data_IF_962818349108
#
_entry.id   IF_962818349108
#
_cell.length_a   1.000
_cell.length_b   1.000
_cell.length_c   1.000
_cell.angle_alpha   90.00
_cell.angle_beta   90.00
_cell.angle_gamma   90.00
#
_symmetry.space_group_name_H-M   'P 1'
#
loop_
_entity.id
_entity.type
_entity.pdbx_description
1 polymer ?
#
# COMPACT_ATOMS: atom_id res chain seq x y z
N UNK A 1 42.21 32.39 14.51
CA UNK A 1 41.25 31.80 12.65
C UNK A 1 40.32 32.49 12.49
N UNK A 2 40.50 32.80 11.51
CA UNK A 2 39.22 33.63 11.27
C UNK A 2 38.25 33.05 10.48
N UNK A 3 36.51 32.54 11.28
CA UNK A 3 35.76 31.69 10.31
C UNK A 3 35.34 32.49 9.20
N UNK A 4 35.25 31.85 8.23
CA UNK A 4 34.86 32.55 6.58
C UNK A 4 33.31 32.90 6.48
N UNK A 5 33.56 34.00 6.12
CA UNK A 5 32.14 35.33 5.95
C UNK A 5 31.04 34.16 5.46
N UNK A 6 29.10 34.54 5.58
CA UNK A 6 28.71 34.22 4.69
C UNK A 6 28.61 34.39 3.12
N UNK A 7 29.54 34.82 2.67
CA UNK A 7 29.48 35.21 1.09
C UNK A 7 30.90 34.11 1.07
N UNK A 8 31.35 33.70 1.48
CA UNK A 8 32.48 32.51 1.28
C UNK A 8 31.71 31.41 1.15
N UNK A 9 31.13 31.28 2.55
CA UNK A 9 30.26 29.80 2.25
C UNK A 9 29.31 30.18 0.97
N UNK A 10 28.71 31.15 1.01
CA UNK A 10 27.29 30.88 0.04
C UNK A 10 28.27 30.81 -1.47
N UNK A 11 29.56 31.44 -1.99
CA UNK A 11 30.10 30.94 -3.52
C UNK A 11 30.46 29.32 -3.29
N UNK A 12 31.03 28.61 -2.38
CA UNK A 12 31.20 27.40 -1.73
C UNK A 12 30.37 26.39 -2.14
N UNK A 13 28.97 26.88 -1.89
CA UNK A 13 28.25 26.03 -2.28
C UNK A 13 27.59 26.01 -3.49
N UNK A 14 27.77 27.44 -4.31
CA UNK A 14 27.21 27.21 -5.71
C UNK A 14 28.30 26.32 -6.62
N UNK A 15 29.55 27.17 -6.32
CA UNK A 15 30.83 26.25 -6.63
C UNK A 15 30.05 24.54 -6.96
N UNK A 16 30.61 23.69 -5.39
CA UNK A 16 29.71 22.92 -5.16
C UNK A 16 29.12 22.35 -6.46
N UNK A 17 27.58 22.84 -6.21
CA UNK A 17 26.56 22.61 -6.94
C UNK A 17 26.62 22.67 -8.39
N UNK A 18 26.92 23.65 -8.67
CA UNK A 18 28.06 23.67 -10.35
C UNK A 18 28.77 22.37 -10.58
N UNK A 19 29.80 22.21 -9.73
CA UNK A 19 30.61 20.80 -10.29
C UNK A 19 29.66 19.46 -10.08
N UNK A 20 29.18 19.75 -9.22
CA UNK A 20 27.99 18.17 -9.30
C UNK A 20 27.10 18.31 -10.58
N UNK A 21 26.51 19.20 -10.55
CA UNK A 21 26.04 19.36 -12.06
C UNK A 21 26.62 19.15 -13.45
N UNK A 22 27.76 19.69 -13.33
CA UNK A 22 28.96 19.51 -14.61
C UNK A 22 29.40 18.03 -14.58
N UNK A 23 29.29 16.86 -13.65
CA UNK A 23 29.86 15.36 -13.54
C UNK A 23 28.35 14.57 -13.62
N UNK A 24 27.31 15.50 -13.51
CA UNK A 24 25.94 14.51 -13.48
C UNK A 24 25.97 14.29 -15.45
N UNK A 25 26.03 15.84 -15.72
CA UNK A 25 25.70 16.33 -17.03
C UNK A 25 26.83 15.71 -17.92
N UNK A 26 28.25 15.52 -17.77
CA UNK A 26 29.61 14.63 -17.98
C UNK A 26 28.92 13.03 -18.11
N UNK A 27 28.38 12.60 -16.99
CA UNK A 27 28.17 10.90 -16.80
C UNK A 27 26.97 10.38 -17.35
N UNK A 28 26.18 11.57 -17.91
CA UNK A 28 24.89 11.26 -18.29
C UNK A 28 24.96 11.43 -19.83
N UNK A 29 25.52 12.30 -20.80
CA UNK A 29 26.14 12.37 -22.03
C UNK A 29 27.25 11.07 -22.12
N UNK A 30 27.93 10.47 -21.33
CA UNK A 30 28.87 9.52 -21.54
C UNK A 30 27.81 8.01 -22.10
N UNK A 31 26.85 7.97 -20.99
CA UNK A 31 25.90 6.83 -20.64
C UNK A 31 24.70 7.01 -22.08
N UNK A 32 24.54 7.81 -22.92
CA UNK A 32 23.99 8.04 -24.24
C UNK A 32 22.45 8.06 -23.51
N UNK A 33 22.08 8.86 -22.69
CA UNK A 33 20.83 8.93 -22.01
C UNK A 33 20.27 9.95 -22.80
N UNK A 34 18.70 9.52 -23.39
CA UNK A 34 18.30 10.33 -23.90
C UNK A 34 16.71 11.32 -23.25
N UNK A 35 17.05 11.34 -22.36
CA UNK A 35 16.42 11.69 -21.11
C UNK A 35 16.31 11.32 -19.62
N UNK A 36 15.63 11.73 -18.59
CA UNK A 36 14.98 11.13 -17.14
C UNK A 36 14.08 11.03 -17.00
N UNK A 37 13.34 10.50 -16.41
CA UNK A 37 12.26 10.36 -15.42
C UNK A 37 12.16 10.41 -13.74
N UNK A 38 11.76 11.02 -13.17
CA UNK A 38 11.96 11.26 -11.53
C UNK A 38 10.04 10.13 -11.15
N UNK A 39 10.87 8.84 -10.30
CA UNK A 39 9.71 7.99 -9.70
C UNK A 39 10.42 8.22 -8.33
N UNK A 40 9.46 8.65 -7.42
CA UNK A 40 9.12 8.48 -6.24
C UNK A 40 7.86 7.53 -5.61
N UNK A 41 8.13 6.83 -4.71
CA UNK A 41 7.76 5.02 -3.80
C UNK A 41 8.19 5.16 -2.59
N UNK A 42 7.57 4.53 -1.79
CA UNK A 42 7.51 3.97 -0.96
C UNK A 42 8.80 3.10 -0.42
N UNK A 43 8.90 2.02 -1.64
CA UNK A 43 10.04 1.10 -1.36
C UNK A 43 11.41 1.41 -1.20
N UNK A 44 11.68 0.33 -0.10
CA UNK A 44 13.38 0.41 0.52
C UNK A 44 14.04 -0.77 1.02
N UNK A 45 15.42 -1.00 1.18
CA UNK A 45 16.02 -1.86 1.19
C UNK A 45 15.99 -2.80 -0.03
N UNK A 46 15.53 -4.45 0.61
CA UNK A 46 15.79 -5.50 -0.22
C UNK A 46 14.82 -5.35 -1.34
N UNK A 47 13.17 -4.41 -1.35
CA UNK A 47 12.18 -4.42 -2.11
C UNK A 47 12.76 -3.52 -3.18
N UNK A 48 13.45 -2.02 -2.82
CA UNK A 48 14.01 -1.13 -3.91
C UNK A 48 14.89 -2.04 -4.71
N UNK A 49 15.56 -2.65 -4.10
CA UNK A 49 16.94 -3.17 -4.88
C UNK A 49 16.23 -4.37 -5.91
N UNK A 50 15.38 -5.12 -5.35
CA UNK A 50 14.63 -6.20 -6.29
C UNK A 50 14.13 -5.05 -7.48
N UNK A 51 13.38 -4.22 -7.11
CA UNK A 51 12.97 -2.85 -8.66
C UNK A 51 13.98 -2.28 -8.85
N UNK A 52 14.71 -1.90 -8.53
CA UNK A 52 16.33 -1.36 -9.31
C UNK A 52 16.73 -2.49 -10.65
N UNK A 53 16.76 -3.73 -10.04
CA UNK A 53 17.38 -4.93 -10.67
C UNK A 53 16.62 -5.35 -11.67
N UNK A 54 15.50 -5.92 -11.28
CA UNK A 54 14.46 -6.09 -12.47
C UNK A 54 13.56 -5.38 -13.22
N UNK A 55 13.52 -4.19 -13.05
CA UNK A 55 12.44 -2.94 -13.57
C UNK A 55 13.04 -2.14 -13.69
N UNK A 56 14.22 -0.96 -13.01
CA UNK A 56 14.39 0.02 -13.43
C UNK A 56 15.92 0.04 -14.33
N UNK A 57 17.32 -1.13 -14.20
CA UNK A 57 18.28 -1.45 -14.97
C UNK A 57 17.55 -2.22 -16.64
N UNK A 58 16.91 -2.69 -16.61
CA UNK A 58 16.32 -3.08 -18.18
C UNK A 58 15.53 -1.64 -18.72
N UNK A 59 14.70 -1.27 -17.76
CA UNK A 59 13.99 0.19 -18.56
C UNK A 59 15.11 0.78 -19.27
N UNK A 60 16.14 1.45 -18.57
CA UNK A 60 16.96 2.40 -18.75
C UNK A 60 18.27 1.60 -19.83
N UNK A 61 18.33 0.45 -19.69
CA UNK A 61 19.61 -0.16 -20.77
C UNK A 61 18.48 -0.31 -22.06
N UNK A 62 16.46 -0.66 -22.02
CA UNK A 62 15.64 -0.58 -23.51
C UNK A 62 15.81 0.53 -24.13
N UNK A 63 15.82 1.78 -23.31
CA UNK A 63 15.15 2.90 -23.26
C UNK A 63 15.72 4.04 -23.53
N UNK A 64 17.58 3.83 -23.01
CA UNK A 64 17.95 4.85 -22.54
C UNK A 64 17.55 6.09 -22.05
N UNK A 65 16.37 6.09 -21.06
CA UNK A 65 15.97 6.91 -20.26
C UNK A 65 16.57 6.59 -18.86
N UNK A 66 16.69 7.95 -18.06
CA UNK A 66 17.56 7.52 -16.49
C UNK A 66 16.22 7.89 -15.59
N UNK A 67 16.18 6.57 -14.80
CA UNK A 67 15.26 7.05 -14.08
C UNK A 67 15.82 7.45 -12.32
N UNK A 68 15.79 8.43 -12.26
CA UNK A 68 16.16 8.89 -10.72
C UNK A 68 15.12 8.76 -9.63
N UNK A 69 15.34 7.58 -9.04
CA UNK A 69 14.37 6.83 -7.83
C UNK A 69 14.51 7.54 -6.52
N UNK A 70 13.40 8.01 -5.76
CA UNK A 70 13.15 8.68 -4.48
C UNK A 70 12.89 7.58 -3.88
N UNK A 71 13.41 7.18 -2.70
CA UNK A 71 12.19 6.16 -1.61
C UNK A 71 12.02 6.73 -0.33
N UNK A 72 10.96 7.10 -0.25
CA UNK A 72 10.25 7.58 0.96
C UNK A 72 9.36 6.88 2.11
N UNK A 73 9.94 6.24 3.40
CA UNK A 73 8.81 5.78 4.19
C UNK A 73 7.41 6.81 4.25
N UNK A 74 7.66 8.12 4.44
CA UNK A 74 7.06 9.46 4.48
C UNK A 74 6.36 9.93 2.94
N UNK A 75 6.44 8.92 2.23
CA UNK A 75 6.01 9.29 0.76
C UNK A 75 4.82 10.11 0.66
N UNK A 76 3.87 10.00 1.68
CA UNK A 76 2.40 11.25 1.40
C UNK A 76 2.64 12.70 1.96
N UNK A 77 3.46 12.73 2.59
CA UNK A 77 4.17 13.83 3.31
C UNK A 77 5.19 14.60 2.16
N UNK A 78 6.08 13.86 1.48
CA UNK A 78 6.97 14.21 0.50
C UNK A 78 6.33 14.57 -0.40
N UNK A 79 5.51 13.79 -1.43
CA UNK A 79 4.55 14.20 -2.63
C UNK A 79 3.49 15.20 -2.15
N UNK A 80 3.11 15.81 -1.01
CA UNK A 80 2.11 16.73 -0.72
C UNK A 80 3.31 17.86 -0.59
N UNK A 81 4.68 17.61 -0.42
CA UNK A 81 5.00 19.00 0.10
C UNK A 81 5.77 19.05 -1.40
N UNK A 82 5.89 18.38 -2.24
CA UNK A 82 6.65 18.73 -3.30
C UNK A 82 5.28 19.51 -4.56
N UNK A 83 4.48 18.78 -4.55
CA UNK A 83 3.26 19.17 -5.19
C UNK A 83 2.79 20.51 -4.71
N UNK A 84 2.47 21.01 -3.59
CA UNK A 84 2.93 22.65 -3.14
C UNK A 84 3.67 23.51 -3.27
N UNK A 85 5.04 23.21 -3.67
CA UNK A 85 6.33 23.57 -4.37
C UNK A 85 6.53 23.81 -5.29
N UNK A 86 5.32 23.60 -6.17
CA UNK A 86 5.12 23.39 -7.36
C UNK A 86 6.36 22.18 -8.56
N UNK A 87 6.85 21.39 -7.43
CA UNK A 87 8.15 20.40 -8.50
C UNK A 87 7.70 18.91 -8.05
N UNK A 88 6.62 18.05 -7.92
CA UNK A 88 5.96 17.06 -8.11
C UNK A 88 6.82 16.22 -9.09
N UNK A 89 7.32 15.14 -8.49
CA UNK A 89 7.86 13.64 -9.40
C UNK A 89 6.69 13.81 -10.36
N UNK A 90 7.99 12.88 -11.60
CA UNK A 90 7.74 12.78 -13.06
C UNK A 90 6.36 11.67 -12.58
N UNK A 91 6.35 10.68 -11.90
CA UNK A 91 5.88 9.34 -11.32
C UNK A 91 5.76 9.36 -10.36
N UNK A 92 4.31 9.18 -9.46
CA UNK A 92 4.78 8.68 -7.91
C UNK A 92 4.00 7.23 -7.93
N UNK A 93 4.12 6.40 -6.65
CA UNK A 93 3.85 5.05 -6.91
C UNK A 93 3.00 4.96 -5.52
N UNK A 94 1.75 5.38 -5.17
CA UNK A 94 0.94 5.14 -3.90
C UNK A 94 0.49 3.60 -3.25
N UNK A 95 0.49 3.08 -2.30
CA UNK A 95 -0.18 2.07 -2.02
C UNK A 95 -1.36 1.92 -1.86
N UNK A 96 -1.93 2.76 -2.58
CA UNK A 96 -4.21 2.50 -2.49
C UNK A 96 -4.32 4.00 -3.43
N UNK A 97 -5.99 3.75 -3.74
CA UNK A 97 -6.46 4.65 -4.77
C UNK A 97 -7.08 5.63 -3.85
N UNK A 98 -7.32 5.87 -2.45
CA UNK A 98 -7.72 7.16 -1.77
C UNK A 98 -7.25 8.48 -2.15
N UNK A 99 -5.83 8.18 -1.87
CA UNK A 99 -5.31 9.67 -2.22
C UNK A 99 -5.13 10.05 -3.68
N UNK A 100 -4.46 8.97 -4.38
CA UNK A 100 -4.49 9.21 -6.05
C UNK A 100 -5.92 10.00 -6.06
N UNK A 101 -7.47 9.55 -6.18
CA UNK A 101 -8.67 10.13 -6.41
C UNK A 101 -8.53 11.16 -5.78
N UNK A 102 -8.27 11.42 -4.84
CA UNK A 102 -7.99 13.32 -4.22
C UNK A 102 -7.21 13.67 -5.48
N UNK A 103 -5.83 13.98 -5.73
CA UNK A 103 -4.95 14.15 -6.56
C UNK A 103 -5.65 14.10 -8.35
N UNK A 104 -6.40 13.29 -8.44
CA UNK A 104 -7.40 13.11 -9.09
C UNK A 104 -8.50 14.14 -9.54
N UNK A 105 -9.04 14.49 -8.79
CA UNK A 105 -10.66 15.08 -8.49
C UNK A 105 -9.63 17.20 -8.11
N UNK A 106 -8.15 16.83 -7.77
CA UNK A 106 -7.99 18.09 -7.45
C UNK A 106 -6.94 19.01 -8.49
N UNK A 107 -7.07 17.83 -9.83
CA UNK A 107 -6.28 18.15 -11.14
C UNK A 107 -4.64 17.96 -11.43
N UNK A 108 -4.52 17.44 -10.45
CA UNK A 108 -2.75 16.99 -9.97
C UNK A 108 -2.55 16.09 -10.89
N UNK A 109 -3.64 14.74 -11.51
CA UNK A 109 -2.87 14.07 -12.20
C UNK A 109 -3.08 13.62 -13.26
N UNK A 110 -2.64 13.74 -14.65
CA UNK A 110 -2.92 13.04 -15.76
C UNK A 110 -3.60 11.55 -15.81
N UNK A 111 -4.69 11.71 -17.22
CA UNK A 111 -5.23 10.55 -17.14
C UNK A 111 -3.91 9.30 -17.98
N UNK A 112 -3.96 8.05 -18.00
CA UNK A 112 -3.37 7.23 -18.54
C UNK A 112 -3.99 6.11 -19.88
N UNK A 113 -5.26 7.36 -20.12
CA UNK A 113 -5.53 6.54 -21.37
C UNK A 113 -5.04 6.51 -22.67
N UNK A 114 -4.63 4.78 -23.09
CA UNK A 114 -3.88 4.64 -24.01
C UNK A 114 -2.24 4.52 -24.20
N UNK A 115 -2.53 4.95 -22.80
CA UNK A 115 -0.93 3.35 -21.98
C UNK A 115 -1.14 2.89 -22.12
N UNK A 116 -1.83 2.33 -21.24
CA UNK A 116 -2.01 1.00 -21.45
C UNK A 116 -3.39 0.07 -22.26
N UNK A 117 -3.61 -1.09 -22.09
CA UNK A 117 -5.21 -2.16 -21.77
C UNK A 117 -5.43 -1.97 -20.21
N UNK A 118 -6.34 -1.10 -20.10
CA UNK A 118 -6.80 -0.98 -18.90
C UNK A 118 -7.93 -2.36 -19.18
N UNK A 119 -8.61 -3.00 -19.65
CA UNK A 119 -8.90 -4.63 -19.95
C UNK A 119 -8.19 -5.85 -19.69
N UNK A 120 -6.87 -5.38 -19.45
CA UNK A 120 -5.80 -6.42 -19.06
C UNK A 120 -6.22 -6.59 -17.52
N UNK A 121 -6.79 -5.50 -16.53
CA UNK A 121 -7.01 -5.70 -15.47
C UNK A 121 -8.34 -5.35 -15.00
N UNK A 122 -9.18 -6.35 -13.64
CA UNK A 122 -10.28 -5.72 -13.35
C UNK A 122 -10.49 -4.54 -13.33
N UNK A 123 -11.57 -3.72 -13.41
CA UNK A 123 -12.30 -2.47 -12.91
C UNK A 123 -12.32 -2.08 -11.68
N UNK A 124 -12.22 -3.05 -10.81
CA UNK A 124 -11.70 -2.71 -9.63
C UNK A 124 -10.29 -2.28 -9.29
N UNK A 125 -9.37 -2.65 -10.19
CA UNK A 125 -7.59 -2.29 -9.82
C UNK A 125 -7.45 -0.92 -10.59
N UNK A 126 -8.00 -0.50 -11.45
CA UNK A 126 -8.07 0.09 -12.32
C UNK A 126 -8.98 0.77 -13.35
N UNK A 127 -10.27 1.49 -12.20
CA UNK A 127 -11.29 2.03 -12.17
C UNK A 127 -11.19 3.35 -13.26
N UNK A 128 -12.16 3.45 -13.89
CA UNK A 128 -12.54 5.07 -14.66
C UNK A 128 -13.04 5.65 -13.76
N UNK A 129 -12.17 7.07 -13.54
CA UNK A 129 -12.65 8.05 -12.45
C UNK A 129 -13.40 9.26 -12.86
N UNK A 130 -14.06 9.48 -12.76
CA UNK A 130 -14.81 10.99 -13.46
C UNK A 130 -14.76 12.15 -12.47
N UNK A 131 -14.06 12.90 -13.21
CA UNK A 131 -13.60 14.10 -12.97
C UNK A 131 -14.40 15.13 -13.25
N UNK A 132 -14.40 16.15 -12.69
CA UNK A 132 -15.69 17.42 -12.94
C UNK A 132 -14.91 18.23 -14.55
N UNK A 133 -15.53 18.38 -14.88
CA UNK A 133 -15.26 19.18 -16.42
C UNK A 133 -14.26 18.34 -17.05
N UNK A 134 -13.73 17.30 -16.63
CA UNK A 134 -12.72 16.30 -17.62
C UNK A 134 -13.46 14.88 -18.51
N UNK A 135 -14.21 14.59 -17.49
CA UNK A 135 -14.94 13.40 -18.10
C UNK A 135 -14.14 12.23 -17.17
N UNK A 136 -14.68 10.73 -17.57
CA UNK A 136 -14.18 9.45 -17.16
C UNK A 136 -13.33 8.62 -17.46
N UNK A 137 -11.62 8.87 -16.71
CA UNK A 137 -10.38 8.35 -17.25
C UNK A 137 -10.18 7.63 -16.11
N UNK A 138 -8.82 7.11 -16.64
CA UNK A 138 -7.86 6.03 -16.03
C UNK A 138 -6.60 6.64 -15.43
N UNK A 139 -6.63 6.92 -13.94
CA UNK A 139 -5.40 7.52 -13.43
C UNK A 139 -4.30 6.94 -12.88
N UNK A 140 -4.77 5.78 -12.77
CA UNK A 140 -3.72 5.01 -11.97
C UNK A 140 -3.35 4.08 -13.06
N UNK A 141 -2.01 2.86 -12.97
CA UNK A 141 -1.58 1.68 -13.13
C UNK A 141 -1.44 0.97 -11.73
N UNK A 142 -1.70 -0.27 -11.90
CA UNK A 142 -1.42 -1.02 -10.71
C UNK A 142 -0.08 -1.93 -11.07
N UNK A 143 0.87 -1.53 -10.25
CA UNK A 143 2.35 -2.08 -10.78
C UNK A 143 2.55 -3.27 -9.57
N UNK A 144 2.60 -3.58 -8.38
CA UNK A 144 2.12 -4.37 -7.09
C UNK A 144 0.80 -4.85 -6.59
N UNK A 145 0.46 -5.74 -6.53
CA UNK A 145 -0.86 -6.10 -5.71
C UNK A 145 -0.41 -7.09 -4.89
N UNK A 146 -1.24 -7.49 -3.61
CA UNK A 146 -1.33 -8.63 -2.25
C UNK A 146 -2.19 -8.92 -1.74
N UNK A 147 -2.58 -9.94 -1.41
CA UNK A 147 -3.72 -10.41 -0.48
C UNK A 147 -3.11 -10.15 0.69
N UNK A 148 -4.18 -9.40 2.05
CA UNK A 148 -4.00 -9.17 3.10
C UNK A 148 -4.74 -9.92 4.45
N UNK A 149 -5.86 -10.72 3.91
CA UNK A 149 -6.73 -11.57 4.38
C UNK A 149 -6.32 -12.74 4.78
N UNK A 150 -4.61 -12.85 5.40
CA UNK A 150 -3.97 -13.87 5.82
C UNK A 150 -3.57 -14.17 6.94
N UNK A 151 -3.46 -15.39 7.50
CA UNK A 151 -2.99 -15.85 8.94
C UNK A 151 -1.93 -16.80 8.44
N UNK A 152 -0.75 -16.70 8.91
CA UNK A 152 0.61 -17.58 9.00
C UNK A 152 0.60 -18.49 9.69
N UNK A 153 0.91 -19.42 9.63
CA UNK A 153 1.53 -20.20 10.89
C UNK A 153 2.20 -21.13 9.97
N UNK A 154 3.30 -21.64 10.94
CA UNK A 154 3.90 -23.06 11.23
C UNK A 154 3.46 -23.88 12.17
N UNK A 155 3.20 -25.42 11.76
CA UNK A 155 2.62 -26.64 12.21
C UNK A 155 1.27 -26.97 11.56
N UNK A 156 0.38 -27.00 12.70
CA UNK A 156 -1.30 -27.37 12.29
C UNK A 156 -2.14 -26.12 12.22
N UNK A 157 -2.89 -26.43 11.27
CA UNK A 157 -3.98 -25.01 10.66
C UNK A 157 -4.34 -25.01 11.99
N UNK A 158 -4.14 -23.59 11.98
CA UNK A 158 -5.15 -23.00 13.31
C UNK A 158 -6.82 -22.74 13.00
N UNK A 159 -7.83 -23.07 14.18
CA UNK A 159 -9.10 -23.16 14.27
C UNK A 159 -9.34 -21.85 14.65
N UNK A 160 -10.78 -21.29 14.86
CA UNK A 160 -10.95 -19.94 15.32
C UNK A 160 -10.82 -20.33 16.94
N UNK A 161 -11.24 -21.76 17.89
CA UNK A 161 -10.66 -21.68 19.07
C UNK A 161 -9.43 -21.63 19.47
N UNK A 162 -8.32 -22.44 18.60
CA UNK A 162 -6.89 -22.22 18.91
C UNK A 162 -6.33 -20.42 18.81
N UNK A 163 -6.94 -19.89 17.97
CA UNK A 163 -6.71 -18.81 17.54
C UNK A 163 -6.82 -17.70 18.84
N UNK A 164 -8.48 -18.00 19.30
CA UNK A 164 -8.38 -17.29 20.90
C UNK A 164 -8.00 -15.93 21.48
N UNK A 165 -6.69 -17.25 22.23
CA UNK A 165 -5.75 -16.37 23.15
C UNK A 165 -5.05 -15.52 22.41
N UNK A 166 -4.75 -14.28 23.07
CA UNK A 166 -3.97 -13.05 22.51
C UNK A 166 -2.88 -13.61 22.35
N UNK A 167 -2.01 -14.41 23.33
CA UNK A 167 -0.54 -14.81 23.39
C UNK A 167 -0.70 -16.02 22.06
N UNK A 168 -1.61 -15.98 21.49
CA UNK A 168 -1.51 -17.00 20.05
C UNK A 168 -0.46 -16.25 18.96
N UNK A 169 -0.92 -14.67 19.13
CA UNK A 169 -0.79 -13.69 17.69
C UNK A 169 0.85 -13.09 17.84
N UNK A 170 1.34 -12.77 17.01
CA UNK A 170 2.36 -11.72 16.97
C UNK A 170 1.81 -10.40 16.32
N UNK A 171 2.05 -9.61 17.23
CA UNK A 171 1.69 -8.34 16.15
C UNK A 171 2.95 -7.44 16.72
N UNK A 172 2.70 -6.36 15.75
CA UNK A 172 3.62 -5.11 15.93
C UNK A 172 3.21 -4.03 14.72
N UNK A 173 3.01 -2.96 15.85
CA UNK A 173 2.13 -2.01 15.33
C UNK A 173 3.16 -0.62 14.64
N UNK A 174 4.59 -0.89 14.76
CA UNK A 174 5.93 0.22 14.60
C UNK A 174 5.89 -0.18 13.15
N UNK A 175 6.23 0.63 12.38
CA UNK A 175 6.37 0.94 11.09
C UNK A 175 6.80 2.73 10.54
N UNK A 176 7.75 3.46 11.50
CA UNK A 176 8.01 4.92 11.49
C UNK A 176 6.84 5.67 11.32
N UNK A 177 6.81 6.24 10.42
CA UNK A 177 6.12 7.51 9.86
C UNK A 177 4.68 6.97 9.53
N UNK A 178 4.38 5.41 8.99
CA UNK A 178 2.89 5.16 9.22
C UNK A 178 2.62 4.02 10.20
N UNK A 179 3.76 4.18 11.68
CA UNK A 179 2.84 3.13 12.34
C UNK A 179 1.32 3.21 13.03
N UNK A 180 0.37 2.30 13.12
CA UNK A 180 -0.76 2.14 13.33
C UNK A 180 -1.15 1.26 11.76
N UNK A 181 -0.80 1.35 10.86
CA UNK A 181 -0.97 0.59 9.56
C UNK A 181 -1.66 -0.82 9.87
N UNK A 182 -0.84 -1.55 10.39
CA UNK A 182 -1.11 -3.03 10.83
C UNK A 182 -2.37 -3.62 11.79
N UNK A 183 -2.26 -2.45 12.36
CA UNK A 183 -3.74 -2.36 13.70
C UNK A 183 -4.50 -1.92 12.72
N UNK A 184 -4.75 -1.34 11.71
CA UNK A 184 -6.03 -0.81 10.61
C UNK A 184 -6.16 -2.35 10.17
N UNK A 185 -5.27 -2.84 9.54
CA UNK A 185 -5.58 -4.11 8.31
C UNK A 185 -6.52 -5.39 9.44
N UNK A 186 -6.39 -5.20 10.79
CA UNK A 186 -6.56 -6.18 11.32
C UNK A 186 -8.51 -6.03 11.88
N UNK A 187 -8.36 -4.55 11.90
CA UNK A 187 -9.82 -3.92 12.15
C UNK A 187 -10.89 -4.09 10.73
N UNK A 188 -10.45 -3.55 9.74
CA UNK A 188 -10.87 -3.47 8.28
C UNK A 188 -11.09 -5.14 8.02
N UNK A 189 -9.79 -5.86 7.97
CA UNK A 189 -10.51 -7.53 7.41
C UNK A 189 -11.68 -8.09 8.66
N UNK A 190 -11.58 -7.54 10.44
CA UNK A 190 -12.45 -8.41 11.06
C UNK A 190 -13.79 -7.34 10.28
N UNK A 191 -13.65 -6.33 10.04
CA UNK A 191 -15.56 -5.55 9.59
C UNK A 191 -15.44 -6.45 8.48
N UNK A 192 -14.47 -6.03 7.32
CA UNK A 192 -15.17 -7.59 6.17
C UNK A 192 -16.11 -8.60 6.43
N UNK A 193 -15.00 -9.44 7.17
CA UNK A 193 -15.78 -10.90 7.64
C UNK A 193 -17.04 -10.95 8.31
N UNK A 194 -16.89 -10.42 9.36
CA UNK A 194 -18.03 -10.24 10.05
C UNK A 194 -19.38 -8.85 9.40
N UNK A 195 -19.23 -8.28 8.58
CA UNK A 195 -20.58 -7.47 8.08
C UNK A 195 -20.61 -7.35 6.74
N UNK A 196 -19.47 -7.72 5.99
CA UNK A 196 -19.53 -8.15 4.52
C UNK A 196 -19.06 -7.19 3.26
N UNK A 197 -19.15 -7.26 2.20
CA UNK A 197 -17.92 -6.08 1.48
C UNK A 197 -19.03 -5.15 1.28
N UNK A 198 -20.79 -5.15 0.66
CA UNK A 198 -21.26 -4.08 1.73
C UNK A 198 -21.09 -2.90 2.67
N UNK A 199 -21.22 -3.70 3.62
CA UNK A 199 -20.71 -2.43 4.49
C UNK A 199 -19.58 -2.43 4.77
N UNK A 200 -18.54 -2.75 4.35
CA UNK A 200 -17.24 -2.48 4.19
C UNK A 200 -17.56 -1.07 3.25
N UNK A 201 -17.95 -1.37 2.30
CA UNK A 201 -17.35 -0.82 0.71
C UNK A 201 -17.56 0.50 1.61
N UNK A 202 -19.31 0.61 2.22
CA UNK A 202 -20.00 1.76 2.86
C UNK A 202 -18.87 2.68 3.73
N UNK A 203 -18.47 2.04 4.48
CA UNK A 203 -17.74 2.52 5.50
C UNK A 203 -16.62 3.34 4.97
N UNK A 204 -15.31 3.00 4.15
CA UNK A 204 -14.19 2.79 3.42
C UNK A 204 -15.03 4.18 2.60
N UNK A 205 -15.80 4.63 1.94
CA UNK A 205 -16.25 5.60 1.33
C UNK A 205 -17.06 6.44 2.03
N UNK A 206 -16.41 6.29 3.18
CA UNK A 206 -17.43 7.23 4.33
C UNK A 206 -18.89 7.48 3.91
N UNK A 207 -19.50 6.50 3.57
CA UNK A 207 -21.30 6.67 3.23
C UNK A 207 -21.48 5.95 4.76
N UNK A 208 -20.73 5.49 5.63
CA UNK A 208 -21.35 4.43 7.01
C UNK A 208 -20.57 5.30 7.92
N UNK A 209 -21.28 5.24 8.85
CA UNK A 209 -19.90 6.31 10.43
C UNK A 209 -19.76 4.95 10.81
N UNK A 210 -18.22 5.85 11.49
CA UNK A 210 -17.79 4.95 12.21
C UNK A 210 -17.95 5.02 13.41
N UNK A 211 -19.26 5.43 14.29
CA UNK A 211 -19.80 5.27 15.15
C UNK A 211 -20.87 4.00 14.89
N UNK A 212 -20.99 3.39 13.67
CA UNK A 212 -22.05 2.05 13.53
C UNK A 212 -21.63 1.18 14.31
N UNK A 213 -22.70 0.41 14.87
CA UNK A 213 -22.24 -0.62 15.59
C UNK A 213 -21.55 -2.07 14.76
N UNK A 214 -21.24 -2.15 13.40
CA UNK A 214 -20.70 -3.12 13.05
C UNK A 214 -19.34 -2.29 13.17
N UNK A 215 -18.82 -1.51 12.89
CA UNK A 215 -17.40 -0.97 13.03
C UNK A 215 -17.23 -0.92 14.76
N UNK A 216 -18.27 -0.81 15.44
CA UNK A 216 -17.93 -0.60 17.10
C UNK A 216 -17.28 -2.44 17.48
N UNK A 217 -18.39 -2.98 16.47
CA UNK A 217 -17.56 -4.58 16.88
C UNK A 217 -16.48 -5.23 16.43
N UNK A 218 -16.40 -4.73 15.66
CA UNK A 218 -14.85 -5.06 14.16
C UNK A 218 -13.38 -4.50 15.68
N UNK A 219 -13.38 -3.18 16.08
CA UNK A 219 -12.85 -2.79 17.51
C UNK A 219 -12.69 -3.73 18.31
N UNK A 220 -13.70 -4.21 18.81
CA UNK A 220 -13.65 -4.92 20.12
C UNK A 220 -13.38 -5.98 19.82
N UNK A 221 -13.80 -6.89 18.88
CA UNK A 221 -13.43 -7.82 18.51
C UNK A 221 -11.83 -8.03 18.57
N UNK A 222 -10.97 -7.45 17.61
CA UNK A 222 -9.70 -7.45 17.51
C UNK A 222 -8.53 -7.04 18.96
N UNK A 223 -9.51 -6.14 19.64
CA UNK A 223 -9.02 -5.36 21.20
C UNK A 223 -8.98 -6.90 21.99
N UNK A 224 -9.81 -7.92 21.55
CA UNK A 224 -9.95 -8.86 22.31
C UNK A 224 -8.67 -10.04 21.87
N UNK A 225 -8.79 -10.43 20.89
CA UNK A 225 -7.95 -11.09 20.41
C UNK A 225 -6.28 -10.38 20.39
N UNK A 226 -6.16 -9.20 20.29
CA UNK A 226 -4.57 -8.90 20.05
C UNK A 226 -4.02 -8.30 21.70
N UNK A 227 -5.45 -8.77 23.02
CA UNK A 227 -5.04 -7.90 23.89
C UNK A 227 -4.89 -6.73 24.41
N UNK A 228 -5.63 -5.84 23.88
CA UNK A 228 -5.31 -4.00 23.81
C UNK A 228 -5.46 -4.01 25.34
N UNK A 229 -5.11 -3.25 25.78
CA UNK A 229 -4.94 -2.64 27.28
C UNK A 229 -4.11 -3.64 28.21
N UNK A 230 -4.11 -4.71 27.60
CA UNK A 230 -3.11 -5.36 28.78
C UNK A 230 -1.28 -4.56 29.03
N UNK A 231 -0.82 -4.41 29.94
CA UNK A 231 -0.16 -3.71 30.35
C UNK A 231 1.30 -4.27 29.60
N UNK A 232 1.75 -5.55 29.49
CA UNK A 232 2.74 -6.35 29.02
C UNK A 232 2.82 -6.36 27.57
N UNK A 233 1.03 -6.66 27.33
CA UNK A 233 1.34 -6.50 25.81
C UNK A 233 1.43 -5.10 24.70
N UNK A 234 0.80 -3.73 25.90
CA UNK A 234 0.60 -2.59 25.23
C UNK A 234 2.50 -2.54 25.05
N UNK A 235 3.02 -2.16 25.82
CA UNK A 235 4.80 -2.24 25.25
C UNK A 235 4.99 -2.51 23.97
N UNK A 236 4.88 -4.37 24.38
CA UNK A 236 5.94 -5.43 23.48
C UNK A 236 5.15 -4.62 21.88
N UNK A 237 3.60 -4.46 21.87
CA UNK A 237 3.49 -4.55 20.64
C UNK A 237 3.36 -2.91 19.75
N UNK A 238 3.53 -2.34 20.60
CA UNK A 238 3.56 -0.76 20.11
C UNK A 238 4.96 -0.80 19.29
N UNK A 239 6.33 -1.15 20.30
CA UNK A 239 7.12 -0.81 19.97
C UNK A 239 8.40 -2.14 19.04
N UNK A 240 6.93 -3.05 18.47
CA UNK A 240 7.78 -4.12 17.71
C UNK A 240 7.30 -3.72 16.33
N UNK A 241 8.41 -3.67 15.51
CA UNK A 241 8.21 -3.64 13.79
C UNK A 241 7.44 -4.59 13.49
N UNK A 242 6.58 -4.23 12.29
CA UNK A 242 5.47 -4.64 11.59
C UNK A 242 5.64 -5.86 10.80
N UNK A 243 7.15 -6.26 10.58
CA UNK A 243 7.77 -6.94 10.07
C UNK A 243 8.36 -8.17 11.06
N UNK A 244 8.44 -8.03 12.00
CA UNK A 244 9.45 -8.51 13.06
C UNK A 244 9.17 -10.47 13.36
N UNK A 245 10.24 -10.79 13.52
CA UNK A 245 9.99 -12.60 13.31
C UNK A 245 8.79 -12.99 14.05
N UNK A 246 8.06 -13.75 14.12
CA UNK A 246 7.16 -14.58 14.78
C UNK A 246 7.67 -15.93 15.19
N UNK A 247 7.81 -15.43 16.46
CA UNK A 247 7.83 -17.01 17.31
C UNK A 247 6.99 -18.21 16.70
N UNK A 248 7.98 -19.27 16.69
CA UNK A 248 7.30 -20.52 16.90
C UNK A 248 6.07 -21.10 17.05
N UNK A 249 5.17 -21.47 16.54
CA UNK A 249 3.96 -21.60 17.60
C UNK A 249 2.92 -20.46 17.09
N UNK A 250 3.01 -19.31 17.44
CA UNK A 250 2.45 -18.45 16.96
C UNK A 250 1.48 -17.96 15.56
N UNK A 251 0.83 -17.11 15.14
CA UNK A 251 0.28 -16.70 14.45
C UNK A 251 0.40 -14.94 14.12
N UNK A 252 0.26 -15.34 12.73
CA UNK A 252 0.66 -13.68 12.02
C UNK A 252 -0.54 -13.25 11.39
N UNK A 253 -0.89 -12.46 12.08
CA UNK A 253 -2.32 -11.48 10.40
C UNK A 253 -1.12 -10.50 9.68
N UNK A 254 -0.84 -11.18 8.43
CA UNK A 254 -0.64 -9.92 7.44
C UNK A 254 -0.05 -10.27 6.58
N UNK A 255 -0.16 -9.65 5.35
CA UNK A 255 -0.24 -9.71 3.81
C UNK A 255 0.28 -10.54 2.94
N UNK A 256 0.81 -10.64 1.94
CA UNK A 256 1.32 -11.52 0.83
C UNK A 256 2.78 -11.16 0.80
N UNK A 257 3.53 -9.83 1.27
CA UNK A 257 4.87 -9.77 1.05
C UNK A 257 5.25 -10.90 2.27
N UNK A 258 4.99 -11.33 3.65
CA UNK A 258 5.54 -12.11 4.03
C UNK A 258 5.73 -13.64 3.75
N UNK A 259 5.32 -13.72 2.50
CA UNK A 259 5.40 -15.41 1.62
C UNK A 259 6.84 -15.92 1.77
N UNK A 260 7.51 -15.07 1.59
CA UNK A 260 9.31 -15.22 1.52
C UNK A 260 9.69 -15.79 2.81
N UNK A 261 9.31 -15.08 4.22
CA UNK A 261 9.53 -15.29 5.44
C UNK A 261 9.06 -16.54 5.58
N UNK A 262 7.79 -16.61 5.27
CA UNK A 262 7.41 -18.04 6.28
C UNK A 262 7.52 -19.15 5.33
N UNK A 263 8.12 -19.41 4.33
CA UNK A 263 8.07 -20.46 3.55
C UNK A 263 9.82 -20.64 4.05
N UNK A 264 11.16 -19.92 4.35
CA UNK A 264 12.40 -20.13 5.49
C UNK A 264 11.40 -20.98 6.43
N UNK A 265 10.23 -20.53 7.26
CA UNK A 265 10.10 -21.22 8.68
C UNK A 265 9.05 -22.05 8.23
N UNK A 266 9.03 -23.53 6.73
CA UNK A 266 8.24 -24.34 6.39
C UNK A 266 6.89 -23.98 6.99
N UNK A 267 6.16 -22.43 6.83
CA UNK A 267 4.63 -22.30 7.39
C UNK A 267 4.18 -22.37 6.10
N UNK A 268 2.50 -21.70 6.12
CA UNK A 268 1.60 -21.79 5.44
C UNK A 268 0.37 -20.98 6.00
N UNK A 269 -0.37 -20.68 5.28
CA UNK A 269 -1.56 -19.59 5.75
C UNK A 269 -2.94 -20.57 5.42
N UNK A 270 -3.75 -19.67 6.50
CA UNK A 270 -5.16 -19.81 5.76
C UNK A 270 -6.22 -18.16 6.14
N UNK A 271 -6.98 -18.86 4.96
CA UNK A 271 -8.03 -17.44 5.27
C UNK A 271 -8.41 -16.87 6.44
N UNK A 272 -8.19 -15.08 6.25
CA UNK A 272 -8.88 -14.95 8.10
C UNK A 272 -9.88 -15.17 8.43
N UNK A 273 -11.07 -15.39 7.56
CA UNK A 273 -12.48 -16.16 8.18
C UNK A 273 -12.48 -17.61 8.74
N UNK A 274 -11.38 -18.04 8.59
CA UNK A 274 -11.26 -19.49 9.37
C UNK A 274 -10.86 -19.28 10.96
N UNK A 275 -10.15 -18.13 11.33
CA UNK A 275 -9.90 -17.77 12.18
C UNK A 275 -10.53 -17.18 13.25
N UNK A 276 -11.24 -16.20 12.02
CA UNK A 276 -12.31 -15.10 12.66
C UNK A 276 -13.62 -15.58 12.37
N UNK A 277 -14.59 -16.00 12.60
CA UNK A 277 -15.83 -16.16 11.84
C UNK A 277 -16.80 -15.13 10.97
N UNK A 278 -16.40 -15.89 10.06
CA UNK A 278 -17.25 -14.50 9.09
C UNK A 278 -19.28 -14.64 9.59
N UNK A 279 -20.13 -13.72 9.36
CA UNK A 279 -21.17 -13.58 9.01
C UNK A 279 -21.85 -13.76 7.98
N UNK A 280 -22.60 -14.71 7.16
CA UNK A 280 -23.30 -14.66 6.40
C UNK A 280 -22.75 -15.17 5.21
N UNK A 281 -23.32 -15.07 3.79
CA UNK A 281 -22.74 -16.00 2.59
C UNK A 281 -22.10 -15.35 1.59
N UNK A 282 -21.33 -13.86 2.11
CA UNK A 282 -20.08 -13.12 1.35
C UNK A 282 -18.57 -13.36 2.57
N UNK A 283 -18.93 -15.10 3.33
CA UNK A 283 -17.55 -15.27 4.18
C UNK A 283 -16.18 -15.72 3.02
N UNK A 284 -15.21 -15.23 3.31
CA UNK A 284 -14.15 -15.25 2.13
C UNK A 284 -13.68 -14.35 0.94
N UNK A 285 -14.45 -13.43 1.22
CA UNK A 285 -13.63 -11.86 0.59
C UNK A 285 -12.55 -11.49 1.27
N UNK A 286 -11.40 -11.03 -0.09
CA UNK A 286 -10.41 -10.61 0.14
C UNK A 286 -10.04 -9.26 0.60
N UNK A 287 -9.47 -9.17 1.47
CA UNK A 287 -8.80 -7.74 1.39
C UNK A 287 -7.36 -7.73 0.60
N UNK A 288 -7.42 -6.69 0.09
CA UNK A 288 -6.16 -6.83 -0.76
C UNK A 288 -5.46 -5.12 -0.95
N UNK A 289 -4.34 -5.19 -0.79
CA UNK A 289 -3.28 -3.88 -1.57
C UNK A 289 -2.65 -3.71 -2.45
N UNK A 290 -2.51 -2.89 -3.02
CA UNK A 290 -1.41 -2.65 -4.10
C UNK A 290 -0.68 -1.28 -3.88
N UNK A 291 -0.05 -1.49 -5.29
CA UNK A 291 1.26 -0.45 -5.43
C UNK A 291 0.92 0.39 -6.80
N UNK A 292 0.67 1.70 -6.85
CA UNK A 292 -0.41 2.32 -8.01
C UNK A 292 0.55 3.45 -8.56
N UNK A 293 1.35 3.06 -10.02
CA UNK A 293 1.70 4.42 -10.51
C UNK A 293 0.94 5.31 -10.96
N UNK A 294 0.83 6.92 -10.75
CA UNK A 294 0.03 7.69 -11.37
C UNK A 294 1.25 8.98 -12.06
N UNK A 295 0.98 9.70 -13.25
CA UNK A 295 1.43 10.82 -13.63
C UNK A 295 1.14 11.94 -13.22
N UNK A 296 2.15 13.02 -12.57
CA UNK A 296 1.79 13.90 -12.35
C UNK A 296 2.78 15.09 -13.37
N UNK A 297 3.50 14.83 -13.80
CA UNK A 297 4.11 15.60 -14.96
C UNK A 297 4.33 14.30 -16.22
N UNK A 298 3.09 14.89 -17.29
CA UNK A 298 3.26 14.41 -18.44
C UNK A 298 4.79 14.58 -19.39
N UNK A 299 5.68 13.89 -19.25
CA UNK A 299 6.60 13.76 -19.91
C UNK A 299 6.85 12.95 -21.18
N UNK A 300 7.25 12.33 -22.06
CA UNK A 300 7.32 11.40 -22.94
C UNK A 300 7.66 10.24 -22.39
N UNK A 301 8.81 10.66 -21.08
CA UNK A 301 10.21 9.61 -20.56
C UNK A 301 8.88 8.80 -19.75
N UNK A 302 7.94 9.65 -18.09
CA UNK A 302 7.20 9.10 -17.83
C UNK A 302 6.30 8.40 -18.33
N UNK A 303 5.58 8.52 -19.61
CA UNK A 303 4.49 7.81 -20.50
C UNK A 303 4.96 6.78 -20.96
N UNK A 304 6.27 6.78 -21.31
CA UNK A 304 7.35 5.42 -21.60
C UNK A 304 7.33 4.47 -20.25
N UNK A 305 7.72 5.28 -19.53
CA UNK A 305 7.93 3.93 -18.25
C UNK A 305 6.63 3.79 -17.57
N UNK A 306 5.37 4.41 -17.63
CA UNK A 306 3.77 3.65 -17.68
C UNK A 306 3.60 2.67 -18.35
N UNK A 307 4.19 3.26 -19.70
CA UNK A 307 3.90 2.05 -20.84
C UNK A 307 4.89 0.50 -20.29
N UNK A 308 5.92 0.41 -19.96
CA UNK A 308 6.93 -0.20 -19.60
C UNK A 308 5.88 -0.95 -18.78
N UNK A 309 5.82 -0.33 -17.15
CA UNK A 309 5.43 -0.98 -16.51
C UNK A 309 4.04 -2.23 -16.46
N UNK A 310 3.00 -1.48 -17.46
CA UNK A 310 2.14 -1.94 -17.76
C UNK A 310 2.29 -3.10 -18.81
N UNK A 311 3.69 -3.21 -20.00
CA UNK A 311 3.64 -4.39 -20.27
C UNK A 311 3.79 -5.84 -19.58
N UNK A 312 2.93 -6.58 -19.53
CA UNK A 312 2.64 -8.25 -19.24
C UNK A 312 4.12 -8.86 -19.60
N UNK A 313 4.80 -8.45 -19.83
CA UNK A 313 6.50 -8.97 -20.38
C UNK A 313 7.51 -8.68 -19.04
N UNK A 314 6.93 -7.46 -18.52
CA UNK A 314 7.99 -6.41 -17.53
C UNK A 314 7.89 -7.41 -16.40
N UNK A 315 9.04 -8.47 -15.95
CA UNK A 315 9.07 -8.60 -14.67
C UNK A 315 9.53 -8.44 -13.53
N UNK A 316 7.69 -7.75 -12.89
CA UNK A 316 7.57 -6.91 -11.93
C UNK A 316 7.68 -7.72 -10.44
N UNK A 317 8.18 -7.38 -9.65
CA UNK A 317 8.58 -8.04 -8.50
C UNK A 317 6.80 -8.27 -7.52
N UNK A 318 7.20 -9.46 -6.68
CA UNK A 318 6.12 -9.84 -6.05
C UNK A 318 5.27 -10.32 -7.08
N UNK A 319 3.32 -9.88 -6.82
CA UNK A 319 2.63 -9.74 -7.74
C UNK A 319 2.26 -8.67 -8.47
N UNK A 320 1.31 -8.82 -9.58
CA UNK A 320 0.77 -8.17 -10.60
C UNK A 320 -1.16 -8.41 -10.72
N UNK A 321 -1.54 -7.60 -10.54
CA UNK A 321 -3.11 -8.06 -11.15
C UNK A 321 -3.38 -7.71 -12.45
N UNK A 322 -2.46 -7.75 -13.52
CA UNK A 322 -2.41 -7.59 -14.71
C UNK A 322 -2.98 -9.33 -15.31
N UNK A 323 -4.04 -9.56 -15.72
CA UNK A 323 -4.22 -10.95 -16.05
C UNK A 323 -3.55 -11.22 -17.28
N UNK A 324 -2.86 -10.28 -18.26
CA UNK A 324 -1.72 -10.59 -19.65
C UNK A 324 -0.91 -11.61 -19.44
N UNK A 325 -0.20 -10.68 -17.94
CA UNK A 325 1.24 -11.38 -17.88
C UNK A 325 0.79 -12.90 -17.02
N UNK A 326 2.31 -13.70 -17.77
CA UNK A 326 2.67 -15.16 -18.25
C UNK A 326 2.44 -15.28 -16.40
N UNK A 327 2.23 -16.61 -15.99
CA UNK A 327 1.92 -16.96 -14.62
C UNK A 327 3.75 -17.00 -14.55
N UNK A 328 4.06 -16.39 -13.39
CA UNK A 328 6.10 -17.08 -12.74
C UNK A 328 5.89 -18.25 -12.56
N UNK A 329 6.71 -18.45 -13.49
CA UNK A 329 7.06 -20.34 -13.04
C UNK A 329 8.25 -20.39 -12.04
N UNK A 330 8.90 -19.63 -11.54
CA UNK A 330 9.89 -19.65 -10.03
C UNK A 330 9.41 -19.70 -9.11
N UNK A 331 7.83 -19.19 -9.04
CA UNK A 331 7.06 -18.86 -7.86
C UNK A 331 6.70 -20.56 -7.25
N UNK A 332 6.75 -20.61 -6.51
CA UNK A 332 6.55 -21.68 -5.15
C UNK A 332 5.01 -22.25 -5.07
N UNK A 333 4.49 -22.94 -4.79
CA UNK A 333 3.09 -23.30 -4.70
C UNK A 333 2.21 -22.41 -3.90
N UNK A 334 2.55 -22.11 -3.04
CA UNK A 334 2.02 -20.80 -1.81
C UNK A 334 1.79 -19.42 -3.00
N UNK A 335 2.87 -18.92 -3.41
CA UNK A 335 2.88 -17.37 -4.22
C UNK A 335 2.06 -18.28 -5.11
N UNK A 336 2.24 -18.98 -6.23
CA UNK A 336 1.31 -19.46 -7.70
C UNK A 336 0.28 -19.13 -6.72
N UNK A 337 -0.69 -19.89 -5.98
CA UNK A 337 -2.18 -19.27 -5.17
C UNK A 337 -2.55 -18.06 -4.94
N UNK A 338 -1.17 -17.32 -4.14
CA UNK A 338 -1.74 -16.03 -3.81
C UNK A 338 -2.06 -15.35 -5.59
N UNK A 339 -0.82 -15.47 -6.31
CA UNK A 339 -1.44 -14.95 -7.45
C UNK A 339 -2.44 -14.86 -8.36
N UNK A 340 -2.29 -16.11 -7.87
CA UNK A 340 -4.32 -16.89 -8.66
C UNK A 340 -5.39 -16.22 -7.75
N UNK A 341 -5.59 -15.71 -6.78
CA UNK A 341 -6.58 -15.67 -6.23
C UNK A 341 -7.08 -13.75 -6.26
N UNK A 342 -5.54 -12.97 -6.85
CA UNK A 342 -5.40 -11.65 -6.91
C UNK A 342 -5.97 -11.52 -8.42
N UNK A 343 -6.09 -12.84 -9.70
CA UNK A 343 -6.41 -12.86 -10.74
C UNK A 343 -7.72 -13.56 -11.50
N UNK A 344 -7.92 -14.09 -10.34
CA UNK A 344 -9.38 -14.81 -10.67
C UNK A 344 -10.20 -14.03 -10.76
N UNK A 345 -11.25 -13.80 -12.22
CA UNK A 345 -12.73 -13.72 -11.97
C UNK A 345 -14.09 -14.25 -11.09
N UNK A 346 -14.31 -13.56 -10.38
CA UNK A 346 -15.95 -13.91 -9.25
C UNK A 346 -15.15 -14.20 -8.53
N UNK A 347 -13.94 -13.94 -8.19
CA UNK A 347 -13.59 -13.77 -6.19
C UNK A 347 -14.03 -12.21 -5.90
N UNK A 348 -14.72 -12.28 -4.82
CA UNK A 348 -14.79 -10.83 -4.43
C UNK A 348 -13.20 -10.42 -3.44
N UNK A 349 -12.97 -9.07 -3.95
CA UNK A 349 -11.76 -8.53 -3.35
C UNK A 349 -12.27 -7.10 -2.95
N UNK A 350 -11.62 -6.67 -1.60
CA UNK A 350 -11.87 -4.98 -1.28
C UNK A 350 -10.28 -4.55 -1.16
N UNK A 351 -10.44 -3.36 -1.72
CA UNK A 351 -9.56 -2.35 -0.87
C UNK A 351 -9.18 -2.47 0.46
N UNK A 352 -7.77 -2.33 0.77
CA UNK A 352 -7.43 -2.40 2.11
C UNK A 352 -8.27 -1.06 2.48
N UNK A 353 -9.48 -0.56 2.93
CA UNK A 353 -10.33 0.55 3.50
C UNK A 353 -9.25 1.86 4.09
N UNK A 354 -8.20 1.69 4.50
CA UNK A 354 -7.22 2.50 5.23
C UNK A 354 -6.75 3.26 3.69
N UNK A 355 -5.82 2.64 2.84
CA UNK A 355 -5.76 2.87 1.28
C UNK A 355 -6.98 3.50 0.64
N UNK A 356 -7.91 3.16 0.61
CA UNK A 356 -9.14 3.48 0.28
C UNK A 356 -9.65 4.65 0.77
N UNK A 357 -9.15 5.30 1.48
CA UNK A 357 -9.55 6.68 2.53
C UNK A 357 -9.11 7.74 1.90
N UNK A 358 -9.45 8.72 1.87
CA UNK A 358 -8.61 10.11 1.74
C UNK A 358 -7.22 10.12 3.03
N UNK A 359 -6.49 10.62 2.72
CA UNK A 359 -4.95 10.82 3.82
C UNK A 359 -5.44 11.12 5.11
N UNK A 360 -6.28 12.19 5.39
CA UNK A 360 -6.43 12.39 6.64
C UNK A 360 -7.52 11.69 7.08
N UNK A 361 -8.00 11.14 6.98
CA UNK A 361 -8.89 9.95 7.54
C UNK A 361 -8.17 8.90 7.59
N UNK A 362 -7.48 8.08 6.67
CA UNK A 362 -6.28 7.24 7.17
C UNK A 362 -5.28 7.59 8.09
N UNK A 363 -4.97 9.11 8.12
CA UNK A 363 -3.38 9.09 9.43
C UNK A 363 -4.25 9.24 10.40
N UNK A 364 -5.80 9.43 10.46
CA UNK A 364 -5.71 9.38 11.46
C UNK A 364 -6.83 8.28 12.12
N UNK A 365 -6.68 7.46 11.34
CA UNK A 365 -7.20 5.60 11.18
C UNK A 365 -5.98 5.05 12.13
N UNK A 366 -5.07 5.27 11.64
CA UNK A 366 -3.52 5.10 12.30
C UNK A 366 -3.14 5.05 13.75
N UNK A 367 -3.63 6.43 13.81
CA UNK A 367 -3.38 7.27 14.85
C UNK A 367 -4.09 6.50 16.07
N UNK A 368 -5.39 6.21 15.69
CA UNK A 368 -6.51 5.91 16.65
C UNK A 368 -6.20 4.62 17.20
N UNK A 369 -6.27 3.06 16.32
CA UNK A 369 -5.43 1.94 16.75
C UNK A 369 -4.55 2.04 17.23
N UNK A 370 -3.72 2.88 17.39
CA UNK A 370 -2.20 2.93 18.57
C UNK A 370 -2.92 3.30 20.08
N UNK A 371 -3.95 4.44 19.86
CA UNK A 371 -3.95 5.00 21.15
C UNK A 371 -5.29 4.07 21.82
N UNK A 372 -6.21 3.31 20.71
CA UNK A 372 -6.87 2.50 21.37
C UNK A 372 -6.29 0.65 21.76
N UNK A 373 -5.19 0.50 20.89
CA UNK A 373 -4.37 -0.78 21.61
C UNK A 373 -3.51 -0.33 22.99
N UNK A 374 -3.56 1.04 23.28
CA UNK A 374 -2.73 1.43 24.44
C UNK A 374 -4.07 1.23 25.29
N UNK A 375 -5.65 2.02 25.32
CA UNK A 375 -6.33 2.10 26.20
C UNK A 375 -7.74 1.78 25.20
N UNK A 376 -8.35 0.77 25.22
CA UNK A 376 -9.70 0.31 24.86
C UNK A 376 -10.53 1.25 25.70
N UNK A 377 -10.91 1.44 26.55
CA UNK A 377 -11.67 2.60 27.84
C UNK A 377 -12.56 3.25 26.59
N UNK A 378 -11.54 4.14 25.75
CA UNK A 378 -12.05 5.17 25.23
C UNK A 378 -12.63 5.49 23.59
N UNK A 379 -13.29 3.89 23.27
CA UNK A 379 -13.57 3.47 21.91
C UNK A 379 -14.59 4.80 21.22
N UNK A 380 -15.45 4.66 21.51
CA UNK A 380 -16.74 5.87 21.38
C UNK A 380 -16.44 7.13 21.33
N UNK A 381 -15.43 7.60 22.19
CA UNK A 381 -15.34 9.13 21.44
C UNK A 381 -13.65 9.05 20.35
N UNK A 382 -13.13 7.73 20.47
CA UNK A 382 -12.13 7.59 19.12
C UNK A 382 -13.15 7.46 17.77
N UNK A 383 -14.22 6.76 17.50
CA UNK A 383 -14.91 6.66 16.60
C UNK A 383 -15.66 8.05 16.35
N UNK A 384 -16.30 8.88 17.84
CA UNK A 384 -16.79 9.86 17.05
C UNK A 384 -15.49 11.09 16.65
N UNK A 385 -14.38 11.25 17.08
CA UNK A 385 -13.46 12.23 16.35
C UNK A 385 -12.63 11.25 15.07
N UNK A 386 -13.44 10.25 14.76
CA UNK A 386 -13.23 9.62 12.99
C UNK A 386 -14.33 10.27 12.43
N UNK A 387 -15.45 10.22 12.71
CA UNK A 387 -16.78 10.78 12.38
C UNK A 387 -16.70 12.47 11.76
N UNK A 388 -16.04 12.83 12.64
CA UNK A 388 -15.94 14.09 12.03
C UNK A 388 -14.98 14.36 10.98
N UNK A 389 -13.90 13.70 10.62
CA UNK A 389 -12.72 13.30 9.77
C UNK A 389 -13.80 12.90 8.21
N UNK A 390 -14.93 12.24 8.79
CA UNK A 390 -15.29 11.31 7.36
C UNK A 390 -15.89 12.41 6.25
N UNK A 391 -15.34 11.75 4.92
CA UNK A 391 -15.51 12.52 3.84
C UNK A 391 -16.25 11.47 2.54
N UNK A 392 -17.75 11.52 2.60
CA UNK A 392 -18.14 10.69 1.39
C UNK A 392 -17.16 11.07 -0.19
N UNK A 393 -16.69 9.48 -0.53
CA UNK A 393 -16.62 9.36 -1.58
C UNK A 393 -17.07 8.43 -2.76
N UNK A 394 -16.83 8.08 -3.60
CA UNK A 394 -17.67 7.50 -4.89
C UNK A 394 -16.04 6.50 -5.58
N UNK A 395 -15.36 5.35 -4.46
CA UNK A 395 -14.78 4.45 -4.96
C UNK A 395 -15.04 3.13 -5.31
N UNK A 396 -15.15 2.26 -6.50
CA UNK A 396 -15.13 1.07 -6.18
C UNK A 396 -14.43 0.50 -5.31
N UNK A 397 -14.39 0.12 -4.02
CA UNK A 397 -13.85 -0.14 -3.21
C UNK A 397 -13.52 -2.26 -3.57
N UNK A 398 -14.91 -2.63 -3.42
CA UNK A 398 -14.61 -4.03 -3.49
C UNK A 398 -15.30 -4.44 -5.21
N UNK A 399 -15.09 -5.45 -5.70
CA UNK A 399 -15.27 -6.18 -6.62
C UNK A 399 -15.09 -7.52 -6.85
N UNK A 400 -15.58 -7.67 -7.96
CA UNK A 400 -15.92 -9.76 -8.08
C UNK A 400 -14.67 -9.98 -9.29
N UNK A 401 -14.09 -8.63 -10.08
CA UNK A 401 -13.73 -9.24 -11.21
C UNK A 401 -14.23 -9.38 -12.75
#
# INVERSE_FOLDING_TARGET
>A
MSRPGARTLGILCLCLALLGAGVYATVRWARGWEGSVTLLANWSGTEREQFEEHVIEPFEEKYRIDVVYQGSSALSQVLAADIAAGNPPDVAVLPGPGELLAYAVDGRLHPLDGLFDAGDYDRFWAPEVTVPGEGAHTYWLPVKTGLKSMVWYAGPAPTAESAGPPARWCAGLESGATSGWPGTDWVEDILLQQAGPRVYEDWANGRLPWTDDAVRRAWTTWAGLVGAGDADRVEQVLTTAFDADCAAGRLEHQGSFRAGHWREEGGDYVHFSEVVPAAGADAGAWEVSGDLAAVLNPTPQAEQLIRYLADPDTALPEYTANRAAAPDTEQDATERQIGTILREPGRTRCWDASDAMPRTTRDAFHQAVLRHFADPTHLDTRLKELDHLRKPQNLPVCGTG
#
